data_IF_027559695877
#
_entry.id   IF_027559695877
#
_cell.length_a   1.000
_cell.length_b   1.000
_cell.length_c   1.000
_cell.angle_alpha   90.00
_cell.angle_beta   90.00
_cell.angle_gamma   90.00
#
_symmetry.space_group_name_H-M   'P 1'
#
loop_
_entity.id
_entity.type
_entity.pdbx_description
1 polymer ?
#
# COMPACT_ATOMS: atom_id res chain seq x y z
N UNK A 1 -8.18 -20.67 -5.45
CA UNK A 1 -8.31 -20.93 -4.38
C UNK A 1 -6.85 -20.74 -3.57
N UNK A 2 -7.56 -19.81 -2.64
CA UNK A 2 -6.23 -19.36 -1.96
C UNK A 2 -4.99 -20.05 -1.16
N UNK A 3 -3.42 -19.78 -1.42
CA UNK A 3 -2.70 -20.24 -0.91
C UNK A 3 -2.68 -20.47 0.68
N UNK A 4 -2.77 -21.49 1.23
CA UNK A 4 -2.11 -21.87 2.40
C UNK A 4 -1.05 -20.80 3.01
N UNK A 5 -1.55 -20.29 4.59
CA UNK A 5 -0.43 -19.35 4.70
C UNK A 5 0.83 -20.10 5.34
N UNK A 6 1.58 -20.16 4.34
CA UNK A 6 3.08 -20.70 4.56
C UNK A 6 3.49 -20.03 6.28
N UNK A 7 3.23 -21.22 6.86
CA UNK A 7 4.06 -21.33 8.14
C UNK A 7 5.41 -21.42 8.25
N UNK A 8 6.08 -20.50 7.61
CA UNK A 8 7.84 -20.60 7.95
C UNK A 8 7.93 -20.03 9.58
N UNK A 9 8.45 -21.17 10.35
CA UNK A 9 8.80 -21.01 11.86
C UNK A 9 10.13 -20.32 11.68
N UNK A 10 9.87 -19.12 11.54
CA UNK A 10 11.45 -17.88 11.92
C UNK A 10 11.07 -17.50 13.07
N UNK A 11 12.12 -16.93 13.94
CA UNK A 11 12.41 -16.26 14.98
C UNK A 11 11.01 -15.44 15.02
N UNK A 12 11.00 -14.34 14.31
CA UNK A 12 9.63 -13.25 14.36
C UNK A 12 8.69 -13.62 14.61
N UNK A 13 8.09 -14.66 13.36
CA UNK A 13 6.76 -15.49 13.09
C UNK A 13 6.91 -16.29 14.94
N UNK A 14 7.80 -16.64 15.50
CA UNK A 14 7.50 -17.66 16.63
C UNK A 14 7.32 -16.11 17.76
N UNK A 15 7.87 -15.40 18.26
CA UNK A 15 7.58 -14.43 18.89
C UNK A 15 6.03 -13.69 18.68
N UNK A 16 5.73 -13.50 17.39
CA UNK A 16 4.55 -13.34 17.39
C UNK A 16 3.18 -14.17 17.51
N UNK A 17 3.20 -15.51 17.28
CA UNK A 17 2.27 -16.71 17.99
C UNK A 17 2.76 -16.66 19.17
N UNK A 18 3.64 -16.42 20.16
CA UNK A 18 3.80 -16.54 21.52
C UNK A 18 2.94 -15.20 21.72
N UNK A 19 3.51 -13.96 21.45
CA UNK A 19 2.25 -13.06 22.05
C UNK A 19 1.13 -13.42 21.61
N UNK A 20 0.07 -13.93 20.84
CA UNK A 20 -1.27 -14.67 21.19
C UNK A 20 -1.43 -15.60 21.90
N UNK A 21 -0.86 -16.47 22.47
CA UNK A 21 -0.29 -17.08 23.38
C UNK A 21 -0.76 -16.48 24.49
N UNK A 22 0.75 -15.66 24.85
CA UNK A 22 0.13 -14.67 26.05
C UNK A 22 -0.79 -13.96 25.69
N UNK A 23 -1.77 -13.20 25.16
CA UNK A 23 -2.86 -12.57 24.99
C UNK A 23 -3.77 -13.65 25.63
N UNK A 24 -3.80 -14.91 25.61
CA UNK A 24 -4.63 -15.69 26.16
C UNK A 24 -4.43 -16.02 27.33
N UNK A 25 -3.22 -16.01 27.78
CA UNK A 25 -3.00 -16.06 29.17
C UNK A 25 -3.22 -14.65 29.99
N UNK A 26 -3.02 -13.58 29.74
CA UNK A 26 -3.48 -12.28 29.73
C UNK A 26 -4.84 -12.10 30.39
N UNK A 27 -5.90 -12.41 29.01
CA UNK A 27 -7.56 -12.63 29.42
C UNK A 27 -7.86 -13.43 30.41
N UNK A 28 -6.80 -14.96 30.34
CA UNK A 28 -7.36 -15.45 31.90
C UNK A 28 -7.09 -15.30 32.72
N UNK A 29 -6.00 -14.51 33.30
CA UNK A 29 -5.79 -13.94 33.98
C UNK A 29 -6.59 -12.66 34.89
N UNK A 30 -7.16 -11.72 33.83
CA UNK A 30 -7.89 -10.89 34.42
C UNK A 30 -9.34 -11.84 34.51
N UNK A 31 -9.67 -12.52 33.69
CA UNK A 31 -10.86 -13.12 34.24
C UNK A 31 -11.21 -13.89 35.13
N UNK A 32 -10.22 -14.86 35.79
CA UNK A 32 -10.12 -15.90 36.60
C UNK A 32 -10.04 -15.11 37.89
N UNK A 33 -10.61 -15.48 39.08
CA UNK A 33 -10.50 -14.47 40.48
C UNK A 33 -9.64 -15.72 41.28
N UNK A 34 -8.67 -15.15 41.39
CA UNK A 34 -7.26 -15.65 42.07
C UNK A 34 -6.40 -14.82 42.86
N UNK A 35 -5.45 -14.88 43.82
CA UNK A 35 -5.05 -14.00 44.30
C UNK A 35 -3.28 -13.87 43.16
N UNK A 36 -3.06 -12.50 43.15
CA UNK A 36 -2.38 -11.78 41.87
C UNK A 36 -2.52 -12.09 40.99
N UNK A 37 -3.58 -12.05 40.11
CA UNK A 37 -4.23 -11.99 38.49
C UNK A 37 -3.77 -10.62 38.44
N UNK A 38 -3.91 -9.31 38.63
CA UNK A 38 -3.79 -7.95 38.25
C UNK A 38 -1.88 -8.03 38.15
N UNK A 39 -1.20 -9.13 39.06
CA UNK A 39 0.32 -8.94 39.32
C UNK A 39 0.81 -9.75 37.96
N UNK A 40 0.18 -11.20 37.44
CA UNK A 40 0.07 -12.06 36.44
C UNK A 40 0.15 -11.47 34.96
N UNK A 41 -1.15 -10.60 35.20
CA UNK A 41 -1.63 -9.97 33.82
C UNK A 41 -0.67 -8.10 33.91
N UNK A 42 -0.24 -7.92 34.59
CA UNK A 42 0.94 -6.95 34.47
C UNK A 42 2.10 -7.08 34.32
N UNK A 43 2.93 -8.22 34.46
CA UNK A 43 3.69 -9.37 33.60
C UNK A 43 4.13 -10.06 32.08
N UNK A 44 2.49 -10.54 32.09
CA UNK A 44 2.31 -10.81 30.57
C UNK A 44 2.04 -9.73 29.83
N UNK A 45 1.43 -8.65 30.16
CA UNK A 45 1.11 -7.67 29.38
C UNK A 45 2.63 -6.64 28.69
N UNK A 46 3.29 -6.88 29.93
CA UNK A 46 4.84 -6.14 29.69
C UNK A 46 5.72 -6.69 28.88
N UNK A 47 5.93 -8.20 28.79
CA UNK A 47 6.63 -8.95 28.26
C UNK A 47 5.75 -8.91 26.95
N UNK A 48 4.58 -8.88 26.71
CA UNK A 48 3.93 -9.46 25.94
C UNK A 48 4.50 -7.77 24.69
N UNK A 49 4.03 -6.67 25.13
CA UNK A 49 4.46 -5.00 24.40
C UNK A 49 6.12 -5.74 24.60
N UNK A 50 7.16 -5.77 25.28
CA UNK A 50 8.81 -6.19 24.77
C UNK A 50 8.78 -6.71 23.24
N UNK A 51 8.29 -8.00 23.61
CA UNK A 51 8.20 -8.55 22.78
C UNK A 51 7.72 -8.28 21.07
N UNK A 52 6.77 -7.45 21.07
CA UNK A 52 6.21 -6.76 19.64
C UNK A 52 7.48 -5.36 19.41
N UNK A 53 8.25 -5.24 20.45
CA UNK A 53 8.99 -4.39 19.66
C UNK A 53 10.65 -4.84 19.39
N UNK A 54 10.86 -6.00 20.08
CA UNK A 54 12.20 -6.57 19.72
C UNK A 54 11.98 -8.03 18.70
N UNK A 55 10.87 -8.04 17.59
CA UNK A 55 10.25 -8.75 16.79
C UNK A 55 10.32 -7.82 15.85
N UNK A 56 9.84 -6.78 16.11
CA UNK A 56 9.78 -5.62 14.70
C UNK A 56 11.12 -5.16 14.75
N UNK A 57 12.25 -4.81 15.64
CA UNK A 57 13.43 -4.93 15.59
C UNK A 57 14.64 -5.81 14.52
N UNK A 58 13.85 -7.11 15.29
CA UNK A 58 14.60 -8.39 14.62
C UNK A 58 14.53 -8.00 12.67
N UNK A 59 13.19 -8.12 12.98
CA UNK A 59 12.71 -8.38 11.61
C UNK A 59 13.33 -7.28 10.52
N UNK A 60 13.25 -6.54 11.01
CA UNK A 60 13.97 -4.97 10.45
C UNK A 60 15.23 -4.66 10.31
N UNK A 61 16.33 -5.51 10.89
CA UNK A 61 17.50 -5.89 11.33
C UNK A 61 18.22 -6.86 10.20
N UNK A 62 17.41 -8.32 10.03
CA UNK A 62 17.56 -9.09 9.33
C UNK A 62 16.70 -9.16 7.85
N UNK A 63 16.13 -8.68 7.48
CA UNK A 63 15.38 -8.69 6.25
C UNK A 63 14.39 -9.22 6.05
N UNK A 64 13.99 -9.73 7.00
CA UNK A 64 13.17 -11.05 6.69
C UNK A 64 11.84 -10.65 7.25
N UNK A 65 11.25 -10.16 6.35
CA UNK A 65 9.82 -9.90 6.51
C UNK A 65 8.67 -11.06 6.12
N UNK A 66 7.87 -11.72 6.87
CA UNK A 66 6.95 -12.81 6.75
C UNK A 66 5.60 -11.81 6.48
N UNK A 67 5.08 -12.92 5.70
CA UNK A 67 3.36 -12.29 5.57
C UNK A 67 2.11 -13.12 6.53
N UNK A 68 2.73 -13.95 7.36
CA UNK A 68 2.15 -14.12 8.34
C UNK A 68 2.79 -13.12 9.46
N UNK A 69 3.64 -12.91 9.87
CA UNK A 69 4.33 -11.56 10.52
C UNK A 69 3.53 -10.37 10.52
N UNK A 70 3.08 -9.98 9.29
CA UNK A 70 2.50 -8.47 8.70
C UNK A 70 0.82 -8.58 9.48
N UNK A 71 0.55 -10.01 9.31
CA UNK A 71 -0.80 -10.30 9.59
C UNK A 71 -1.08 -10.18 11.15
N UNK A 72 0.22 -10.97 11.53
CA UNK A 72 -0.49 -11.43 12.67
C UNK A 72 0.06 -10.14 14.45
N UNK A 73 1.13 -9.19 13.84
CA UNK A 73 1.56 -8.49 14.49
C UNK A 73 0.28 -7.10 15.28
N UNK A 74 -0.39 -6.51 14.38
CA UNK A 74 -1.34 -5.59 14.08
C UNK A 74 -2.46 -6.08 14.63
N UNK A 75 -2.62 -7.44 14.47
CA UNK A 75 -3.84 -8.16 15.01
C UNK A 75 -3.84 -8.66 17.01
N UNK A 76 -2.17 -9.03 16.69
CA UNK A 76 -2.06 -9.46 18.45
C UNK A 76 -2.13 -8.08 19.30
N UNK A 77 -1.52 -6.89 18.60
CA UNK A 77 -1.98 -5.38 19.59
C UNK A 77 -2.88 -5.44 19.42
N UNK A 78 -3.68 -4.96 18.73
CA UNK A 78 -4.82 -4.62 18.97
C UNK A 78 -5.69 -5.57 19.83
N UNK A 79 -5.85 -6.79 19.79
CA UNK A 79 -6.49 -7.73 20.78
C UNK A 79 -5.86 -7.89 22.24
N UNK A 80 -4.38 -7.59 22.83
CA UNK A 80 -4.01 -7.38 23.54
C UNK A 80 -4.40 -6.00 24.49
N UNK A 81 -3.81 -4.79 23.86
CA UNK A 81 -4.90 -3.66 24.38
C UNK A 81 -6.09 -3.28 24.56
N UNK A 82 -7.07 -4.17 23.20
CA UNK A 82 -8.39 -4.44 23.65
C UNK A 82 -8.64 -4.94 25.00
N UNK A 83 -8.24 -5.92 24.81
CA UNK A 83 -8.40 -7.08 26.46
C UNK A 83 -8.35 -6.38 27.53
N UNK A 84 -7.08 -5.58 27.59
CA UNK A 84 -6.56 -5.03 29.04
C UNK A 84 -7.72 -3.63 29.31
N UNK A 85 -8.06 -3.24 28.18
CA UNK A 85 -9.41 -1.90 28.21
C UNK A 85 -10.57 -2.89 28.83
N UNK A 86 -11.06 -4.08 28.13
CA UNK A 86 -12.36 -4.71 28.52
C UNK A 86 -11.99 -5.54 29.94
N UNK A 87 -10.94 -5.89 29.71
CA UNK A 87 -10.86 -6.73 30.82
C UNK A 87 -11.28 -6.06 32.76
N UNK A 88 -10.68 -4.60 32.83
CA UNK A 88 -10.30 -3.79 33.73
C UNK A 88 -11.94 -3.41 33.81
N UNK A 89 -13.05 -3.14 33.35
CA UNK A 89 -13.91 -2.32 33.44
C UNK A 89 -14.69 -2.69 34.32
N UNK A 90 -15.29 -2.04 35.56
CA UNK A 90 -15.42 -1.88 36.87
C UNK A 90 -15.06 -2.01 37.80
N UNK A 91 -13.16 -2.25 37.55
CA UNK A 91 -12.05 -1.97 38.58
C UNK A 91 -11.52 -0.42 38.75
N UNK A 92 -11.14 -0.48 40.07
CA UNK A 92 -10.97 1.04 40.48
C UNK A 92 -10.00 1.85 39.59
N UNK A 93 -8.89 1.30 39.30
CA UNK A 93 -7.77 1.53 37.87
C UNK A 93 -8.39 1.64 36.68
N UNK A 94 -9.64 0.83 35.70
CA UNK A 94 -10.18 0.89 34.83
C UNK A 94 -10.81 1.98 34.26
N UNK A 95 -10.78 1.46 33.21
CA UNK A 95 -11.57 2.92 32.24
C UNK A 95 -12.90 2.98 32.21
N UNK A 96 -13.72 3.87 32.31
CA UNK A 96 -15.51 3.53 32.23
C UNK A 96 -15.52 3.13 30.99
N UNK A 97 -16.77 1.96 30.81
CA UNK A 97 -17.32 1.40 29.76
C UNK A 97 -17.44 2.05 27.94
N UNK A 98 -18.09 3.59 28.43
CA UNK A 98 -18.09 4.73 27.38
C UNK A 98 -17.04 4.83 26.73
N UNK A 99 -15.80 4.72 27.57
CA UNK A 99 -14.18 5.28 27.03
C UNK A 99 -13.92 3.69 26.40
N UNK A 100 -13.99 2.72 27.23
CA UNK A 100 -13.62 1.15 26.30
C UNK A 100 -14.14 1.25 24.94
N UNK A 101 -16.25 1.57 25.05
CA UNK A 101 -16.57 1.42 23.78
C UNK A 101 -16.03 2.19 22.61
N UNK A 102 -15.45 3.66 23.17
CA UNK A 102 -15.19 4.54 22.06
C UNK A 102 -13.70 4.10 21.59
N UNK A 103 -12.88 3.71 22.93
CA UNK A 103 -11.75 3.55 22.19
C UNK A 103 -11.26 2.25 20.97
N UNK A 104 -12.53 1.21 21.55
CA UNK A 104 -12.41 0.34 20.48
C UNK A 104 -13.07 -0.15 19.34
N UNK A 105 -14.52 1.06 19.28
CA UNK A 105 -14.80 1.36 18.15
C UNK A 105 -14.24 1.98 17.10
N UNK A 106 -13.60 3.30 17.49
CA UNK A 106 -12.60 4.34 16.88
C UNK A 106 -11.47 2.87 16.10
N UNK A 107 -10.86 1.67 16.90
CA UNK A 107 -10.02 0.83 16.58
C UNK A 107 -10.40 0.03 15.50
N UNK A 108 -11.92 -0.41 15.61
CA UNK A 108 -12.18 -1.14 14.51
C UNK A 108 -12.91 -0.08 13.14
N UNK A 109 -13.68 0.80 13.25
CA UNK A 109 -13.75 1.50 12.01
C UNK A 109 -12.65 2.26 11.63
N UNK A 110 -11.05 2.19 11.77
CA UNK A 110 -9.86 2.86 11.30
C UNK A 110 -9.84 1.51 10.33
N UNK A 111 -9.69 0.34 10.69
CA UNK A 111 -9.23 -0.71 10.14
C UNK A 111 -10.32 -1.17 9.45
N UNK A 112 -11.63 -1.07 9.18
CA UNK A 112 -12.59 -1.21 8.33
C UNK A 112 -12.64 -0.39 7.32
N UNK A 113 -12.08 0.78 7.73
CA UNK A 113 -12.19 2.02 6.68
C UNK A 113 -10.76 1.88 5.62
N UNK A 114 -9.47 1.18 6.53
CA UNK A 114 -8.62 0.50 5.49
C UNK A 114 -8.72 -0.22 4.75
N UNK A 115 -9.68 -1.33 5.07
CA UNK A 115 -10.24 -2.08 4.47
C UNK A 115 -10.83 -2.06 3.02
N UNK A 116 -11.75 -1.49 3.48
CA UNK A 116 -12.78 -0.70 2.30
C UNK A 116 -12.01 0.13 1.48
N UNK A 117 -11.09 1.06 1.81
CA UNK A 117 -10.49 1.84 1.16
C UNK A 117 -9.66 0.61 0.41
N UNK A 118 -9.03 0.04 1.38
CA UNK A 118 -7.79 -1.39 0.65
C UNK A 118 -8.69 -1.83 -1.20
N UNK A 119 -9.97 -2.71 -0.86
CA UNK A 119 -10.76 -3.13 -1.33
C UNK A 119 -11.16 -2.21 -3.06
N UNK A 120 -11.43 -0.59 -2.70
CA UNK A 120 -11.57 -0.04 -3.56
C UNK A 120 -10.32 0.83 -4.45
N UNK A 121 -9.23 0.42 -3.77
CA UNK A 121 -7.88 0.23 -4.67
C UNK A 121 -7.20 2.00 -4.04
N UNK A 122 -7.75 2.13 -2.83
CA UNK A 122 -7.14 3.74 -2.43
C UNK A 122 -6.10 2.64 -1.18
N UNK A 123 -5.13 3.06 -1.27
CA UNK A 123 -3.82 2.66 -0.03
C UNK A 123 -3.77 3.90 1.13
N UNK A 124 -3.86 3.25 2.66
CA UNK A 124 -4.24 4.79 3.26
C UNK A 124 -2.91 5.01 3.88
N UNK A 125 -2.26 5.99 3.54
CA UNK A 125 -0.48 5.62 4.47
C UNK A 125 -1.07 5.59 5.90
N UNK A 126 -0.03 5.15 6.48
CA UNK A 126 -0.33 4.98 8.13
C UNK A 126 0.05 6.17 8.66
N UNK A 127 -1.02 7.28 9.43
CA UNK A 127 -0.36 8.68 10.10
C UNK A 127 0.53 8.11 10.89
N UNK A 128 1.59 9.36 11.41
CA UNK A 128 2.11 9.09 12.62
C UNK A 128 2.11 9.30 13.57
N UNK A 129 0.58 10.19 13.85
CA UNK A 129 -0.27 10.08 15.16
C UNK A 129 -1.02 9.03 15.25
N UNK A 130 -0.91 7.56 14.63
CA UNK A 130 -1.66 6.39 15.05
C UNK A 130 -0.59 5.92 15.98
N UNK A 131 0.96 6.47 15.65
CA UNK A 131 2.05 5.45 16.81
C UNK A 131 1.98 6.37 18.35
N UNK A 132 1.18 7.69 18.39
CA UNK A 132 1.58 8.28 19.72
C UNK A 132 0.54 8.12 20.84
N UNK A 133 -0.91 7.84 19.70
CA UNK A 133 -2.09 6.57 20.41
C UNK A 133 -1.30 5.38 21.36
N UNK A 134 -0.85 4.48 20.36
CA UNK A 134 -0.67 3.63 20.84
C UNK A 134 0.03 3.10 22.27
N UNK A 135 1.33 4.42 22.06
CA UNK A 135 1.94 4.24 23.13
C UNK A 135 1.47 5.39 24.36
N UNK A 136 0.65 6.26 24.08
CA UNK A 136 -0.32 7.05 25.50
C UNK A 136 -1.70 5.46 25.92
N UNK A 137 -1.75 4.35 25.21
CA UNK A 137 -2.86 3.80 25.74
C UNK A 137 -2.03 2.51 26.27
N UNK A 138 -0.66 1.94 25.97
CA UNK A 138 0.09 0.93 27.29
C UNK A 138 0.53 1.67 27.73
N UNK A 139 1.14 3.00 27.55
CA UNK A 139 1.56 3.81 29.20
C UNK A 139 0.11 3.58 30.29
N UNK A 140 -1.06 3.75 29.81
CA UNK A 140 -1.97 3.69 30.54
C UNK A 140 -2.57 2.85 31.04
N UNK A 141 -2.53 1.45 30.30
CA UNK A 141 -2.86 0.06 31.02
C UNK A 141 -1.47 -0.52 31.52
N UNK A 142 -0.31 -0.36 31.35
CA UNK A 142 0.82 -0.85 32.37
C UNK A 142 0.63 0.06 33.80
N UNK A 143 0.04 1.51 33.93
CA UNK A 143 -0.06 2.09 35.08
C UNK A 143 -1.15 1.90 35.99
N UNK A 144 -1.93 1.36 35.02
CA UNK A 144 -3.62 1.13 35.93
C UNK A 144 -3.23 -0.24 36.60
N UNK A 145 -2.71 -1.23 35.00
CA UNK A 145 -2.43 -2.94 36.47
C UNK A 145 -1.44 -2.83 37.40
N UNK A 146 -0.64 -1.65 37.37
CA UNK A 146 0.66 -1.68 38.36
C UNK A 146 -0.16 -1.09 39.95
N UNK A 147 -0.93 -0.25 39.42
CA UNK A 147 -2.08 0.23 40.54
C UNK A 147 -2.70 -0.89 40.82
N UNK A 148 -3.10 -1.66 40.79
CA UNK A 148 -4.29 -2.77 40.96
C UNK A 148 -3.27 -3.72 41.52
N UNK A 149 -2.18 -3.92 41.36
CA UNK A 149 -1.04 -4.90 41.53
C UNK A 149 -0.58 -4.78 42.89
N UNK A 150 -0.16 -3.39 43.24
CA UNK A 150 -0.05 -2.89 44.31
C UNK A 150 -0.97 -2.50 45.39
N UNK A 151 -2.26 -2.64 45.02
CA UNK A 151 -3.46 -2.70 45.99
C UNK A 151 -3.58 -4.35 46.02
N UNK A 152 -3.47 -4.98 45.28
CA UNK A 152 -3.58 -6.95 45.79
C UNK A 152 -3.09 -6.91 46.60
N UNK A 153 -1.16 -6.70 46.48
CA UNK A 153 -0.52 -7.40 47.23
C UNK A 153 -0.69 -6.46 48.35
N UNK A 154 -1.45 -5.45 48.76
CA UNK A 154 -1.22 -4.75 49.88
C UNK A 154 0.38 -4.00 50.08
N UNK A 155 0.37 -3.18 49.45
CA UNK A 155 1.77 -2.84 49.28
C UNK A 155 1.57 -1.58 49.78
N UNK A 156 2.09 -0.75 50.84
CA UNK A 156 1.87 0.36 51.82
C UNK A 156 1.59 2.15 50.37
N UNK A 157 1.60 2.47 50.41
CA UNK A 157 1.55 3.71 49.52
C UNK A 157 2.42 4.61 49.95
N UNK A 158 3.62 4.08 48.85
CA UNK A 158 4.70 5.34 48.72
C UNK A 158 4.73 6.34 47.83
N UNK A 159 5.66 7.17 47.98
CA UNK A 159 5.81 8.69 46.70
C UNK A 159 5.42 7.99 45.52
N UNK A 160 5.69 6.91 45.14
CA UNK A 160 5.34 6.91 43.17
C UNK A 160 3.91 6.10 43.36
N UNK A 161 3.80 5.59 44.38
CA UNK A 161 2.21 4.96 43.80
C UNK A 161 1.21 5.98 44.11
N UNK A 162 1.02 7.18 44.97
CA UNK A 162 0.71 8.17 45.35
C UNK A 162 0.96 8.89 44.29
N UNK A 163 2.11 9.48 43.71
CA UNK A 163 1.98 9.79 42.52
C UNK A 163 1.20 9.29 41.20
N UNK A 164 1.66 8.24 40.67
CA UNK A 164 1.13 7.54 39.79
C UNK A 164 -0.70 7.02 39.65
N UNK A 165 -0.98 6.76 40.95
CA UNK A 165 -2.67 7.19 41.26
C UNK A 165 -3.16 8.78 40.91
N UNK A 166 -2.44 9.80 41.18
CA UNK A 166 -2.74 11.13 40.55
C UNK A 166 -2.63 11.06 39.33
N UNK A 167 -1.96 10.88 39.07
CA UNK A 167 -1.30 10.93 36.96
C UNK A 167 -2.25 10.06 36.03
N UNK A 168 -2.93 8.45 36.62
CA UNK A 168 -3.50 7.76 36.13
C UNK A 168 -4.60 8.25 35.39
N UNK A 169 -5.33 8.99 35.82
CA UNK A 169 -6.47 9.69 35.65
C UNK A 169 -6.80 10.31 33.82
N UNK A 170 -5.72 11.22 34.63
CA UNK A 170 -5.23 12.21 33.53
C UNK A 170 -4.30 11.98 32.33
N UNK A 171 -4.03 10.19 32.13
CA UNK A 171 -3.46 9.44 31.39
C UNK A 171 -4.92 8.73 30.56
N UNK A 172 -5.36 8.26 31.14
CA UNK A 172 -6.59 7.98 30.42
C UNK A 172 -7.27 8.83 29.41
N UNK A 173 -7.29 9.81 29.73
CA UNK A 173 -8.23 11.07 29.05
C UNK A 173 -6.96 11.72 27.89
N UNK A 174 -5.63 11.36 28.18
CA UNK A 174 -4.80 11.84 27.66
C UNK A 174 -4.64 10.51 25.98
N UNK A 175 -4.96 9.34 26.10
CA UNK A 175 -4.86 7.75 25.42
C UNK A 175 -6.35 8.37 25.17
N UNK A 176 -8.01 8.38 25.19
CA UNK A 176 -9.15 8.77 24.81
C UNK A 176 -8.71 10.01 23.65
N UNK A 177 -7.91 11.27 24.08
CA UNK A 177 -8.07 12.43 23.52
C UNK A 177 -7.10 12.04 22.12
N UNK A 178 -5.99 11.53 22.28
CA UNK A 178 -5.26 11.14 21.13
C UNK A 178 -5.65 10.01 20.24
N UNK A 179 -6.46 8.94 20.68
CA UNK A 179 -7.82 8.14 20.45
C UNK A 179 -8.59 8.71 19.00
N UNK A 180 -9.03 9.79 19.99
CA UNK A 180 -10.28 10.44 18.53
C UNK A 180 -10.00 11.68 17.95
N UNK A 181 -8.84 12.64 17.97
CA UNK A 181 -7.89 13.37 17.30
C UNK A 181 -7.00 12.64 16.20
N UNK A 182 -6.39 11.54 16.66
CA UNK A 182 -6.08 10.95 15.64
C UNK A 182 -7.27 10.13 14.23
N UNK A 183 -8.06 9.90 15.13
CA UNK A 183 -9.46 9.33 14.28
C UNK A 183 -9.65 9.85 13.41
N UNK A 184 -10.61 11.71 13.85
CA UNK A 184 -10.62 13.05 13.34
C UNK A 184 -9.64 13.14 11.93
N UNK A 185 -7.93 13.43 12.10
CA UNK A 185 -7.22 13.80 11.52
C UNK A 185 -7.35 12.61 10.58
N UNK A 186 -7.68 11.51 10.33
CA UNK A 186 -7.91 9.81 9.54
C UNK A 186 -8.97 10.29 8.74
N UNK A 187 -9.83 10.48 9.42
CA UNK A 187 -11.09 10.95 8.16
C UNK A 187 -11.14 11.96 7.94
N UNK A 188 -10.65 12.94 8.07
CA UNK A 188 -10.63 14.48 7.38
C UNK A 188 -9.73 14.66 6.60
N UNK A 189 -8.76 13.77 6.46
CA UNK A 189 -7.75 13.57 5.32
C UNK A 189 -7.78 12.60 4.32
N UNK A 190 -8.86 11.90 4.62
CA UNK A 190 -9.46 10.71 3.47
C UNK A 190 -11.12 10.99 3.34
N UNK A 191 -11.84 11.63 4.09
CA UNK A 191 -13.18 12.27 3.65
C UNK A 191 -13.79 12.31 2.25
N UNK A 192 -12.54 12.18 1.05
CA UNK A 192 -12.65 12.19 -0.19
C UNK A 192 -13.12 10.68 -0.81
N UNK A 193 -13.19 9.58 0.03
CA UNK A 193 -13.49 8.46 -0.37
C UNK A 193 -15.03 8.07 0.41
N UNK A 194 -15.87 8.77 0.62
CA UNK A 194 -17.04 8.71 0.97
C UNK A 194 -17.71 9.70 0.30
N UNK A 195 -17.24 10.81 -0.91
CA UNK A 195 -17.99 11.74 -1.95
C UNK A 195 -18.06 10.87 -3.28
N UNK A 196 -17.70 9.58 -3.19
CA UNK A 196 -18.27 8.62 -4.33
C UNK A 196 -19.78 7.89 -4.47
N UNK A 197 -20.48 8.07 -3.06
CA UNK A 197 -21.82 7.86 -3.36
C UNK A 197 -22.33 8.52 -3.27
N UNK A 198 -22.95 9.54 -3.61
CA UNK A 198 -23.59 10.24 -4.17
C UNK A 198 -24.13 10.51 -5.17
N UNK A 199 -23.85 9.57 -6.32
CA UNK A 199 -23.67 10.48 -7.83
C UNK A 199 -24.43 8.86 -8.87
N UNK A 200 -24.70 8.09 -8.00
CA UNK A 200 -25.51 7.00 -8.27
C UNK A 200 -27.14 7.08 -8.07
N UNK A 201 -27.75 7.70 -7.17
CA UNK A 201 -29.11 7.68 -6.52
C UNK A 201 -30.07 9.01 -6.36
N UNK A 202 -29.75 9.64 -7.71
CA UNK A 202 -31.04 10.99 -8.01
C UNK A 202 -31.30 11.24 -9.29
N UNK A 203 -32.05 10.91 -9.95
CA UNK A 203 -32.65 10.73 -11.47
C UNK A 203 -33.21 12.24 -11.76
N UNK A 204 -32.54 13.08 -12.54
CA UNK A 204 -33.78 14.00 -13.47
C UNK A 204 -34.34 15.47 -12.87
N UNK A 205 -33.91 16.52 -12.74
CA UNK A 205 -34.17 17.79 -12.33
C UNK A 205 -33.23 18.93 -13.00
N UNK A 206 -33.71 19.65 -14.29
CA UNK A 206 -33.56 21.14 -15.08
C UNK A 206 -31.67 21.03 -15.11
N UNK A 207 -31.38 21.05 -16.26
CA UNK A 207 -30.22 21.90 -16.69
C UNK A 207 -29.96 23.11 -16.35
N UNK A 208 -29.24 23.45 -16.13
CA UNK A 208 -28.67 25.05 -16.21
C UNK A 208 -27.36 25.32 -17.47
N UNK A 209 -27.77 25.98 -18.03
CA UNK A 209 -27.08 26.69 -19.42
C UNK A 209 -25.37 26.36 -19.25
N UNK A 210 -24.66 25.76 -20.30
CA UNK A 210 -23.59 25.56 -20.16
C UNK A 210 -22.59 26.75 -20.05
N UNK A 211 -21.53 26.40 -19.02
CA UNK A 211 -20.25 27.24 -18.44
C UNK A 211 -19.10 26.27 -19.24
N UNK A 212 -17.92 26.87 -19.50
CA UNK A 212 -16.98 26.64 -20.74
C UNK A 212 -16.11 25.33 -20.24
N UNK A 213 -16.06 24.01 -21.11
CA UNK A 213 -15.57 22.88 -20.88
C UNK A 213 -14.66 22.73 -20.10
N UNK A 214 -15.07 21.81 -19.37
CA UNK A 214 -14.07 21.34 -17.82
C UNK A 214 -13.18 20.43 -18.86
N UNK A 215 -11.97 20.60 -17.83
CA UNK A 215 -10.78 20.38 -18.59
C UNK A 215 -10.85 19.62 -18.68
N UNK A 216 -9.95 18.91 -20.00
CA UNK A 216 -10.47 17.45 -20.86
C UNK A 216 -9.33 16.59 -19.65
N UNK A 217 -9.33 15.77 -19.41
CA UNK A 217 -8.56 14.36 -18.57
C UNK A 217 -8.73 12.91 -19.11
N UNK A 218 -7.59 12.71 -19.46
CA UNK A 218 -7.15 11.82 -20.36
C UNK A 218 -6.28 10.63 -19.85
N UNK A 219 -6.59 9.42 -19.31
CA UNK A 219 -5.90 8.03 -19.14
C UNK A 219 -4.18 8.31 -19.99
N UNK A 220 -3.69 8.35 -18.57
CA UNK A 220 -2.01 8.14 -18.97
C UNK A 220 -1.18 6.80 -18.35
N UNK A 221 -0.40 6.30 -19.10
CA UNK A 221 0.35 5.12 -18.21
C UNK A 221 1.68 5.55 -17.96
N UNK A 222 2.02 5.21 -17.07
CA UNK A 222 3.36 5.72 -16.16
C UNK A 222 4.42 4.73 -16.63
N UNK A 223 5.66 4.80 -17.38
CA UNK A 223 6.80 3.89 -17.58
C UNK A 223 8.32 4.16 -17.42
N UNK A 224 9.24 3.80 -17.81
CA UNK A 224 10.96 3.93 -17.84
C UNK A 224 10.43 5.03 -18.98
N UNK A 225 11.27 6.36 -18.56
CA UNK A 225 11.57 6.66 -19.82
C UNK A 225 12.63 6.19 -21.03
N UNK A 226 13.62 5.12 -20.57
CA UNK A 226 14.09 3.96 -22.26
C UNK A 226 13.04 3.25 -22.36
N UNK A 227 12.02 3.01 -21.91
CA UNK A 227 10.74 1.74 -22.01
C UNK A 227 10.45 2.76 -22.84
N UNK A 228 9.53 3.93 -22.93
CA UNK A 228 8.76 4.79 -23.78
C UNK A 228 9.47 5.11 -24.65
N UNK A 229 11.00 5.19 -24.74
CA UNK A 229 11.57 5.78 -26.15
C UNK A 229 12.05 4.63 -27.15
N UNK A 230 11.99 3.31 -26.47
CA UNK A 230 12.10 2.36 -27.15
C UNK A 230 10.81 1.65 -27.99
N UNK A 231 9.89 1.71 -27.35
CA UNK A 231 8.50 1.97 -28.02
C UNK A 231 8.15 2.87 -28.70
N UNK A 232 8.75 4.35 -28.80
CA UNK A 232 8.18 5.12 -29.64
C UNK A 232 9.47 5.16 -30.74
N UNK A 233 10.38 4.52 -30.59
CA UNK A 233 11.62 4.29 -31.89
C UNK A 233 10.83 3.01 -32.34
N UNK A 234 9.58 2.31 -32.15
CA UNK A 234 9.76 1.14 -32.54
C UNK A 234 10.67 -0.27 -32.48
N UNK A 235 11.24 -0.34 -31.57
CA UNK A 235 12.09 -1.33 -30.74
C UNK A 235 11.41 -2.31 -30.31
N UNK A 236 10.16 -2.17 -29.93
CA UNK A 236 9.63 -2.91 -29.34
C UNK A 236 7.78 -2.55 -29.13
N UNK A 237 7.27 -3.56 -29.19
CA UNK A 237 5.69 -3.52 -28.82
C UNK A 237 4.57 -4.21 -27.45
N UNK A 238 6.01 -4.68 -27.09
CA UNK A 238 5.77 -5.35 -25.72
C UNK A 238 5.43 -5.03 -24.33
N UNK A 239 4.27 -4.13 -23.58
CA UNK A 239 4.81 -3.96 -21.93
C UNK A 239 4.32 -5.21 -21.14
N UNK A 240 4.91 -5.29 -20.05
CA UNK A 240 5.31 -6.56 -19.22
C UNK A 240 5.38 -5.66 -17.82
N UNK A 241 4.39 -6.09 -17.29
CA UNK A 241 3.62 -5.06 -16.01
C UNK A 241 2.94 -6.08 -15.00
N UNK A 242 3.30 -6.26 -14.07
CA UNK A 242 3.01 -6.88 -12.91
C UNK A 242 1.76 -5.66 -11.67
N UNK A 243 2.16 -4.50 -11.92
CA UNK A 243 1.75 -3.49 -11.22
C UNK A 243 2.27 -2.69 -10.46
N UNK A 244 2.24 -1.24 -9.94
CA UNK A 244 2.70 -0.49 -8.99
C UNK A 244 2.60 -0.92 -7.74
N UNK A 245 3.24 -1.11 -6.62
CA UNK A 245 3.13 -1.13 -5.14
C UNK A 245 1.65 -0.30 -5.03
N UNK A 246 1.25 0.76 -5.71
CA UNK A 246 0.00 1.35 -5.52
C UNK A 246 -1.27 0.55 -5.54
N UNK A 247 -1.24 -0.54 -6.85
CA UNK A 247 -2.20 -1.18 -7.37
C UNK A 247 -2.99 -2.57 -6.49
N UNK A 248 -2.40 -2.62 -5.01
CA UNK A 248 -4.07 -3.15 -3.99
C UNK A 248 -3.63 -4.87 -4.35
N UNK A 249 -5.36 -5.50 -4.02
CA UNK A 249 -5.12 -6.45 -3.84
C UNK A 249 -5.92 -7.27 -5.05
N UNK A 250 -6.35 -6.86 -6.60
CA UNK A 250 -6.61 -7.05 -7.16
C UNK A 250 -5.67 -6.52 -8.86
N UNK A 251 -4.18 -7.38 -8.47
CA UNK A 251 -2.82 -7.04 -9.52
C UNK A 251 -3.43 -5.34 -10.38
N UNK A 252 -2.42 -5.65 -11.07
CA UNK A 252 -2.78 -4.48 -12.49
C UNK A 252 -3.62 -5.38 -13.10
N UNK A 253 -4.38 -4.04 -13.38
CA UNK A 253 -5.27 -4.38 -15.14
C UNK A 253 -5.15 -3.62 -16.11
N UNK A 254 -5.42 -3.75 -17.22
CA UNK A 254 -5.40 -2.88 -18.49
C UNK A 254 -6.77 -2.10 -17.97
N UNK A 255 -6.67 -1.00 -17.68
CA UNK A 255 -7.89 -0.46 -17.52
C UNK A 255 -8.71 0.74 -18.53
N UNK A 256 -7.33 1.25 -19.47
CA UNK A 256 -7.51 1.33 -20.85
C UNK A 256 -7.32 0.83 -22.07
N UNK A 257 -7.89 1.03 -23.34
CA UNK A 257 -7.30 0.05 -24.67
C UNK A 257 -6.12 1.27 -25.25
N UNK A 258 -6.91 2.70 -24.50
CA UNK A 258 -6.12 3.96 -25.37
C UNK A 258 -5.71 4.93 -23.84
N UNK A 259 -4.45 5.10 -24.00
CA UNK A 259 -3.30 5.53 -23.28
C UNK A 259 -2.34 6.53 -23.72
N UNK A 260 -1.92 7.54 -23.03
CA UNK A 260 -1.08 8.03 -23.18
C UNK A 260 0.22 7.66 -22.57
N UNK A 261 1.66 7.42 -23.10
CA UNK A 261 2.92 6.71 -22.33
C UNK A 261 3.30 8.42 -21.77
N UNK A 262 3.39 8.27 -19.88
CA UNK A 262 3.64 9.24 -19.38
C UNK A 262 5.36 8.89 -18.88
N UNK A 263 6.24 9.25 -19.53
CA UNK A 263 7.56 8.90 -19.59
C UNK A 263 8.17 9.10 -17.94
N UNK A 264 8.68 8.40 -16.86
CA UNK A 264 9.39 9.07 -15.76
C UNK A 264 10.67 8.23 -15.46
N UNK A 265 11.43 8.78 -14.85
CA UNK A 265 12.79 8.69 -14.57
C UNK A 265 12.76 8.59 -12.95
N UNK A 266 11.94 8.44 -12.41
CA UNK A 266 11.51 8.04 -10.98
C UNK A 266 12.17 6.60 -10.62
N UNK A 267 13.49 6.28 -9.86
CA UNK A 267 13.83 4.69 -9.72
C UNK A 267 14.26 4.52 -10.93
N UNK A 268 14.94 5.12 -11.51
CA UNK A 268 15.23 4.78 -13.64
C UNK A 268 16.44 4.03 -13.28
N UNK A 269 16.82 2.89 -12.84
CA UNK A 269 18.66 2.77 -12.47
C UNK A 269 18.67 1.98 -13.65
N UNK A 270 19.35 3.00 -14.52
CA UNK A 270 20.23 2.26 -15.76
C UNK A 270 20.82 0.23 -15.96
N UNK A 271 21.00 0.08 -14.70
CA UNK A 271 22.11 -1.18 -14.49
C UNK A 271 20.77 -1.93 -14.65
N UNK A 272 19.52 -1.64 -14.78
CA UNK A 272 17.98 -2.82 -14.96
C UNK A 272 18.10 -2.97 -16.13
N UNK A 273 18.72 -2.23 -16.73
CA UNK A 273 18.06 -2.85 -18.28
C UNK A 273 19.75 -3.22 -19.14
N UNK A 274 19.32 -3.95 -20.26
CA UNK A 274 19.82 -4.24 -21.42
C UNK A 274 20.22 -2.90 -22.29
N UNK A 275 21.39 -2.61 -22.41
CA UNK A 275 21.80 -1.04 -22.99
C UNK A 275 21.80 -1.43 -24.46
N UNK A 276 22.04 -2.57 -25.10
CA UNK A 276 22.10 -3.09 -26.72
C UNK A 276 20.53 -3.26 -26.90
N UNK A 277 19.96 -3.17 -25.80
CA UNK A 277 18.15 -3.18 -26.53
C UNK A 277 17.72 -2.09 -27.29
N UNK A 278 18.08 -0.92 -26.08
CA UNK A 278 17.54 0.33 -26.25
C UNK A 278 18.37 1.15 -27.30
N UNK A 279 17.61 2.17 -28.14
CA UNK A 279 17.81 3.29 -28.73
C UNK A 279 19.09 4.12 -28.10
N UNK A 280 20.06 4.85 -29.31
CA UNK A 280 21.23 5.08 -28.41
C UNK A 280 20.86 6.23 -27.60
N UNK A 281 21.19 6.39 -26.62
CA UNK A 281 20.79 7.99 -25.83
C UNK A 281 19.69 7.23 -24.56
N UNK A 282 18.85 6.28 -24.86
CA UNK A 282 17.58 6.02 -24.42
C UNK A 282 18.17 6.34 -22.74
N UNK A 283 18.84 5.71 -22.01
CA UNK A 283 19.22 5.69 -20.75
C UNK A 283 20.17 7.22 -20.54
N UNK A 284 18.89 7.72 -19.56
CA UNK A 284 18.97 9.14 -18.92
C UNK A 284 19.78 8.89 -17.90
N UNK A 285 20.96 9.56 -17.31
CA UNK A 285 21.56 8.84 -15.74
C UNK A 285 20.89 10.25 -15.05
N UNK A 286 20.37 10.25 -14.14
CA UNK A 286 19.60 10.96 -13.42
C UNK A 286 17.88 11.30 -13.07
N UNK A 287 17.74 11.39 -11.51
CA UNK A 287 15.96 11.39 -11.67
C UNK A 287 15.60 12.82 -11.71
N UNK A 288 14.35 13.13 -11.48
CA UNK A 288 13.63 14.25 -11.68
C UNK A 288 14.33 15.31 -10.22
N UNK A 289 15.43 14.92 -9.92
CA UNK A 289 16.02 15.47 -8.54
C UNK A 289 16.35 17.23 -8.90
N UNK A 290 17.17 17.55 -10.39
CA UNK A 290 17.38 18.24 -10.61
C UNK A 290 16.08 19.43 -10.76
N UNK A 291 15.03 20.08 -9.86
CA UNK A 291 14.69 21.13 -10.13
C UNK A 291 15.13 21.83 -11.03
N UNK A 292 14.09 22.17 -12.24
CA UNK A 292 14.77 23.13 -13.23
C UNK A 292 14.50 24.49 -12.81
N UNK A 293 15.89 24.67 -12.63
CA UNK A 293 15.74 26.98 -12.27
C UNK A 293 14.62 27.58 -12.20
N UNK A 294 13.62 27.25 -13.24
CA UNK A 294 12.33 27.51 -13.09
C UNK A 294 11.28 27.50 -12.36
N UNK A 295 12.18 26.24 -10.86
CA UNK A 295 11.13 26.13 -10.32
C UNK A 295 9.52 25.14 -10.57
N UNK A 296 9.78 24.73 -12.23
CA UNK A 296 8.82 24.20 -12.17
C UNK A 296 8.94 22.73 -13.04
N UNK A 297 8.75 21.76 -12.69
CA UNK A 297 9.46 20.30 -13.41
C UNK A 297 7.98 20.14 -14.56
N UNK A 298 8.54 19.81 -15.85
CA UNK A 298 7.79 19.70 -16.96
C UNK A 298 8.16 18.16 -18.01
N UNK A 299 7.07 17.39 -18.12
CA UNK A 299 7.16 16.11 -18.59
C UNK A 299 7.11 16.10 -20.63
N UNK A 300 7.87 16.18 -21.52
CA UNK A 300 7.24 15.92 -22.58
C UNK A 300 6.27 14.91 -23.30
N UNK A 301 5.33 15.09 -23.75
CA UNK A 301 4.16 13.87 -23.80
C UNK A 301 4.06 14.21 -25.39
N UNK A 302 4.53 12.70 -26.21
CA UNK A 302 4.80 12.52 -27.54
C UNK A 302 4.15 11.28 -27.81
N UNK A 303 4.09 10.48 -27.23
CA UNK A 303 3.55 9.25 -27.52
C UNK A 303 2.11 8.80 -26.70
N UNK A 304 0.97 8.24 -27.42
CA UNK A 304 -0.07 7.58 -27.10
C UNK A 304 -0.01 6.07 -27.65
N UNK A 305 -0.83 4.94 -26.53
CA UNK A 305 -0.81 3.40 -26.79
C UNK A 305 -1.66 3.27 -26.90
N UNK A 306 -2.09 2.34 -28.03
CA UNK A 306 -3.42 1.69 -28.10
C UNK A 306 -3.45 -0.11 -27.62
N UNK A 307 -3.65 -0.73 -27.06
CA UNK A 307 -3.38 -1.94 -26.66
C UNK A 307 -4.43 -2.85 -27.46
N UNK A 308 -3.96 -3.39 -28.04
CA UNK A 308 -4.21 -4.69 -29.41
C UNK A 308 -4.47 -6.03 -28.54
N UNK A 309 -3.63 -6.82 -27.93
CA UNK A 309 -3.51 -8.28 -27.56
C UNK A 309 -3.23 -8.23 -25.97
N UNK A 310 -3.53 -8.50 -25.03
CA UNK A 310 -3.47 -9.18 -23.14
C UNK A 310 -3.10 -10.60 -23.34
N UNK A 311 -2.17 -11.05 -22.54
CA UNK A 311 -1.88 -12.19 -21.48
C UNK A 311 -1.56 -12.03 -20.48
N UNK A 312 -2.11 -12.73 -19.48
CA UNK A 312 -1.54 -13.13 -17.93
C UNK A 312 -0.87 -14.36 -18.05
N UNK A 313 0.66 -14.16 -17.98
CA UNK A 313 1.35 -15.29 -18.06
C UNK A 313 1.85 -15.41 -16.39
N UNK A 314 1.36 -17.12 -16.32
CA UNK A 314 1.41 -17.53 -15.12
C UNK A 314 2.77 -18.60 -15.02
N UNK A 315 3.53 -18.87 -15.84
CA UNK A 315 4.72 -19.80 -15.92
C UNK A 315 5.94 -18.90 -16.46
N UNK A 316 6.85 -18.95 -15.73
CA UNK A 316 8.14 -18.26 -15.85
C UNK A 316 8.63 -18.83 -17.33
N UNK A 317 8.62 -19.82 -17.82
CA UNK A 317 9.06 -20.37 -19.04
C UNK A 317 8.22 -19.67 -20.39
N UNK A 318 6.76 -19.24 -19.70
CA UNK A 318 6.69 -18.07 -20.99
C UNK A 318 6.79 -16.48 -20.59
N UNK A 319 7.30 -16.20 -20.11
CA UNK A 319 7.99 -14.83 -19.41
C UNK A 319 9.21 -15.11 -20.27
N UNK A 320 10.08 -15.78 -19.61
CA UNK A 320 11.61 -16.21 -20.26
C UNK A 320 11.28 -16.33 -21.90
N UNK A 321 10.85 -16.73 -22.44
CA UNK A 321 10.38 -16.67 -23.87
C UNK A 321 9.94 -15.23 -24.47
N UNK A 322 9.87 -14.37 -23.39
CA UNK A 322 9.71 -13.04 -24.05
C UNK A 322 10.70 -11.92 -24.21
N UNK A 323 12.05 -13.16 -23.59
CA UNK A 323 13.02 -12.40 -23.23
C UNK A 323 13.51 -11.23 -24.65
N UNK A 324 13.57 -12.35 -25.82
CA UNK A 324 14.00 -10.99 -26.66
C UNK A 324 12.77 -10.12 -26.86
N UNK A 325 12.22 -9.70 -26.74
CA UNK A 325 10.92 -8.07 -27.19
C UNK A 325 11.21 -7.32 -26.37
N UNK A 326 11.75 -7.38 -24.90
CA UNK A 326 11.89 -6.14 -23.71
C UNK A 326 13.27 -5.55 -23.85
N UNK A 327 14.05 -4.48 -23.09
CA UNK A 327 15.24 -4.43 -22.86
C UNK A 327 15.43 -4.49 -21.36
N UNK A 328 14.53 -5.47 -20.22
CA UNK A 328 14.90 -5.35 -19.02
C UNK A 328 15.53 -7.16 -19.01
N UNK A 329 16.65 -6.75 -17.95
CA UNK A 329 17.31 -8.12 -17.61
C UNK A 329 16.39 -8.82 -16.94
N UNK A 330 16.75 -10.08 -17.08
CA UNK A 330 16.10 -11.19 -16.70
C UNK A 330 15.81 -11.14 -15.06
N UNK A 331 16.90 -11.07 -14.27
CA UNK A 331 16.81 -10.92 -12.59
C UNK A 331 15.32 -9.74 -12.49
N UNK A 332 15.41 -8.84 -13.28
CA UNK A 332 14.60 -7.54 -12.73
C UNK A 332 13.43 -8.08 -13.61
N UNK A 333 12.96 -8.66 -14.45
CA UNK A 333 11.78 -9.01 -14.79
C UNK A 333 11.41 -10.43 -13.79
N UNK A 334 11.98 -11.19 -13.52
CA UNK A 334 11.76 -12.05 -12.71
C UNK A 334 11.31 -11.68 -11.01
N UNK A 335 12.23 -10.79 -11.05
CA UNK A 335 12.11 -10.11 -9.49
C UNK A 335 10.01 -9.55 -9.09
N UNK A 336 9.52 -8.78 -10.63
CA UNK A 336 8.82 -8.42 -10.80
C UNK A 336 7.83 -9.62 -10.83
N UNK A 337 7.75 -10.66 -11.50
CA UNK A 337 7.31 -11.46 -11.68
C UNK A 337 6.97 -12.71 -10.74
N UNK A 338 7.69 -13.09 -9.54
CA UNK A 338 7.95 -13.56 -8.45
C UNK A 338 7.17 -12.36 -7.09
N UNK A 339 7.19 -11.26 -7.19
CA UNK A 339 6.39 -10.17 -6.51
C UNK A 339 5.27 -10.66 -6.17
N UNK A 340 4.90 -11.16 -5.06
CA UNK A 340 3.27 -11.07 -4.11
C UNK A 340 3.00 -12.97 -5.24
N UNK A 341 2.37 -13.04 -6.01
CA UNK A 341 1.63 -13.98 -6.79
C UNK A 341 2.59 -13.97 -7.80
N UNK A 342 3.32 -15.32 -8.59
CA UNK A 342 3.47 -15.65 -9.64
C UNK A 342 2.54 -15.17 -10.96
N UNK A 343 3.40 -14.36 -11.54
CA UNK A 343 2.27 -13.83 -12.71
C UNK A 343 2.41 -12.34 -13.09
N UNK A 344 2.60 -12.56 -14.98
CA UNK A 344 3.21 -10.91 -15.13
C UNK A 344 1.86 -10.45 -16.44
N UNK A 345 1.13 -9.38 -16.28
CA UNK A 345 0.69 -8.66 -17.71
C UNK A 345 1.55 -8.81 -18.84
N UNK A 346 1.19 -9.17 -19.59
CA UNK A 346 2.38 -8.99 -20.91
C UNK A 346 0.97 -8.13 -22.02
N UNK A 347 0.96 -7.21 -22.75
CA UNK A 347 0.40 -6.56 -23.73
C UNK A 347 0.94 -5.93 -24.88
N UNK A 348 0.18 -5.90 -25.82
CA UNK A 348 0.89 -5.37 -26.69
C UNK A 348 0.29 -4.19 -27.48
N UNK A 349 1.05 -2.98 -27.69
CA UNK A 349 0.50 -2.22 -27.90
C UNK A 349 1.29 -1.14 -29.16
N UNK A 350 0.02 -0.64 -29.85
CA UNK A 350 0.18 -0.16 -31.22
C UNK A 350 0.61 1.35 -31.25
N UNK A 351 1.67 1.81 -30.84
CA UNK A 351 2.22 3.43 -30.68
C UNK A 351 1.76 4.25 -31.34
N UNK A 352 1.27 5.47 -31.64
CA UNK A 352 1.33 6.37 -31.99
C UNK A 352 2.26 7.44 -31.58
N UNK A 353 2.70 8.59 -32.90
CA UNK A 353 3.16 9.45 -31.85
C UNK A 353 2.65 10.59 -32.95
N UNK A 354 3.02 11.78 -31.90
CA UNK A 354 2.42 13.39 -31.72
C UNK A 354 3.16 14.01 -33.60
N UNK A 355 2.41 14.59 -34.27
CA UNK A 355 3.05 15.73 -35.14
C UNK A 355 3.48 16.87 -34.22
N UNK A 356 2.58 16.84 -33.08
CA UNK A 356 3.37 18.55 -31.90
C UNK A 356 3.45 17.70 -30.55
N UNK A 357 4.86 17.38 -30.52
CA UNK A 357 4.90 17.05 -28.88
C UNK A 357 4.29 18.05 -27.66
N UNK A 358 3.39 17.61 -27.23
CA UNK A 358 3.34 18.49 -26.02
C UNK A 358 3.92 18.73 -24.82
N UNK A 359 4.55 19.42 -23.87
CA UNK A 359 4.95 20.16 -23.11
C UNK A 359 3.78 19.90 -21.84
N UNK A 360 3.74 19.46 -20.45
CA UNK A 360 2.78 19.50 -19.43
C UNK A 360 3.88 20.00 -18.24
N UNK A 361 3.06 20.55 -17.29
CA UNK A 361 3.85 20.90 -15.69
C UNK A 361 3.42 19.93 -15.46
N UNK A 362 4.87 18.81 -14.41
CA UNK A 362 4.31 17.81 -13.69
C UNK A 362 3.38 17.99 -12.12
N UNK A 363 2.35 17.33 -12.22
CA UNK A 363 1.77 17.71 -10.87
C UNK A 363 1.90 16.42 -9.96
N UNK A 364 1.43 16.81 -8.76
CA UNK A 364 1.83 16.14 -7.32
C UNK A 364 0.96 14.88 -7.40
N UNK A 365 0.06 14.77 -8.52
CA UNK A 365 -0.59 13.54 -8.43
C UNK A 365 0.12 12.73 -9.62
N UNK A 366 1.07 12.64 -10.21
CA UNK A 366 1.89 11.93 -11.34
C UNK A 366 2.87 11.66 -10.27
N UNK A 367 3.29 11.55 -8.89
CA UNK A 367 4.27 11.01 -7.74
C UNK A 367 4.04 10.03 -7.40
N UNK A 368 4.71 9.53 -7.29
CA UNK A 368 4.44 8.01 -6.40
C UNK A 368 4.88 6.53 -7.63
N UNK A 369 4.07 6.00 -7.44
CA UNK A 369 4.26 4.48 -7.85
C UNK A 369 3.23 3.75 -8.25
N UNK A 370 2.15 4.25 -8.69
CA UNK A 370 0.73 4.19 -9.64
C UNK A 370 1.46 4.16 -11.13
N UNK A 371 0.60 3.07 -11.95
CA UNK A 371 0.31 3.43 -13.29
C UNK A 371 -0.10 3.41 -14.04
N UNK A 372 -1.53 4.41 -13.57
CA UNK A 372 -2.39 4.98 -14.44
C UNK A 372 -2.64 6.52 -13.61
N UNK A 373 -2.24 7.68 -14.21
CA UNK A 373 -2.53 8.65 -14.26
C UNK A 373 -3.63 9.23 -15.09
N UNK A 374 -3.85 10.62 -15.04
CA UNK A 374 -4.91 11.30 -15.66
C UNK A 374 -4.15 12.61 -16.20
N UNK A 375 -3.73 12.93 -17.70
CA UNK A 375 -2.73 14.19 -18.33
C UNK A 375 -4.04 15.03 -18.93
N UNK A 376 -3.66 16.23 -18.67
CA UNK A 376 -4.53 17.55 -19.79
C UNK A 376 -3.91 17.91 -20.69
N UNK A 377 -4.40 16.61 -21.64
CA UNK A 377 -3.87 16.25 -22.60
C UNK A 377 -4.84 15.43 -23.67
N UNK A 378 -5.50 16.20 -24.29
CA UNK A 378 -6.99 15.60 -25.01
C UNK A 378 -6.09 14.75 -26.97
N UNK A 379 -6.35 13.59 -27.09
CA UNK A 379 -5.78 13.07 -27.84
C UNK A 379 -5.82 13.73 -29.27
N UNK A 380 -5.03 13.74 -30.10
CA UNK A 380 -4.95 14.07 -31.51
C UNK A 380 -4.42 13.23 -32.52
N UNK A 381 -4.06 14.39 -33.87
CA UNK A 381 -3.86 13.65 -35.10
C UNK A 381 -2.08 13.06 -34.45
N UNK A 382 -2.21 12.33 -34.76
CA UNK A 382 -1.11 11.11 -34.79
C UNK A 382 -0.75 10.02 -35.83
N UNK A 383 1.12 10.08 -36.19
CA UNK A 383 1.11 9.16 -36.82
C UNK A 383 1.68 7.72 -36.47
N UNK A 384 1.17 6.51 -37.29
CA UNK A 384 1.84 5.30 -36.41
C UNK A 384 3.17 5.10 -36.30
N UNK A 385 3.90 4.78 -35.03
CA UNK A 385 5.45 4.33 -35.03
C UNK A 385 5.77 3.23 -35.74
N UNK A 386 5.18 1.99 -35.70
CA UNK A 386 5.63 1.06 -36.54
C UNK A 386 4.26 0.88 -37.69
N UNK A 387 4.96 0.90 -39.16
CA UNK A 387 3.32 0.24 -40.15
C UNK A 387 2.86 -0.99 -39.57
N UNK A 388 1.65 -1.20 -40.31
CA UNK A 388 1.00 -2.52 -40.08
C UNK A 388 1.44 -3.94 -40.02
N UNK A 389 2.34 -4.12 -40.99
CA UNK A 389 3.52 -4.88 -41.58
C UNK A 389 4.40 -5.44 -40.53
N UNK A 390 4.94 -4.41 -40.17
CA UNK A 390 5.94 -4.35 -39.12
C UNK A 390 5.49 -4.74 -37.38
N UNK A 391 4.00 -4.14 -37.28
CA UNK A 391 3.61 -4.47 -36.13
C UNK A 391 3.12 -6.06 -36.28
N UNK A 392 2.41 -6.29 -37.35
CA UNK A 392 1.77 -8.22 -37.47
C UNK A 392 3.17 -8.78 -37.30
N UNK A 393 4.33 -8.46 -37.52
CA UNK A 393 5.11 -9.05 -37.87
C UNK A 393 5.61 -9.52 -36.09
N UNK A 394 5.98 -8.53 -35.33
CA UNK A 394 6.01 -8.44 -34.12
C UNK A 394 5.02 -9.69 -32.92
N UNK A 395 3.84 -9.01 -33.38
CA UNK A 395 2.62 -9.76 -33.04
C UNK A 395 3.19 -11.62 -33.00
N UNK A 396 3.15 -12.02 -34.37
CA UNK A 396 3.71 -12.78 -34.68
C UNK A 396 4.58 -13.84 -34.53
N UNK A 397 5.72 -12.90 -34.02
CA UNK A 397 6.78 -13.78 -33.28
C UNK A 397 6.36 -13.74 -31.90
N UNK A 398 5.92 -13.11 -30.85
CA UNK A 398 5.67 -13.11 -29.94
C UNK A 398 4.55 -14.20 -29.55
N UNK A 399 3.39 -14.30 -30.60
CA UNK A 399 2.75 -15.30 -30.64
C UNK A 399 3.51 -16.59 -30.67
N UNK A 400 4.13 -16.99 -31.50
CA UNK A 400 4.89 -18.08 -31.85
C UNK A 400 5.80 -18.74 -30.11
N UNK A 401 6.33 -17.27 -29.78
CA UNK A 401 7.05 -17.86 -28.63
C UNK A 401 6.38 -17.78 -27.54
N UNK A 402 4.60 -17.96 -27.18
CA UNK A 402 3.95 -18.18 -26.02
C UNK A 402 2.93 -19.07 -27.16
N UNK A 403 3.33 -20.65 -26.84
CA UNK A 403 2.76 -22.07 -27.44
C UNK A 403 2.00 -22.17 -26.50
N UNK A 404 0.69 -22.24 -26.63
CA UNK A 404 -0.58 -22.57 -25.63
C UNK A 404 -0.97 -21.71 -24.70
N UNK A 405 -0.42 -20.37 -24.86
CA UNK A 405 -0.66 -18.78 -23.85
C UNK A 405 -1.48 -18.05 -24.80
N UNK A 406 -2.91 -18.01 -24.69
CA UNK A 406 -3.68 -17.09 -25.44
C UNK A 406 -3.38 -16.00 -25.58
N UNK A 407 -2.81 -15.22 -26.33
CA UNK A 407 -3.13 -13.57 -26.94
C UNK A 407 -4.09 -12.98 -27.19
N UNK A 408 -5.11 -12.62 -26.09
CA UNK A 408 -6.32 -12.33 -26.04
C UNK A 408 -6.22 -11.11 -26.73
N UNK A 409 -6.97 -11.22 -28.25
CA UNK A 409 -7.55 -9.35 -29.02
C UNK A 409 -8.37 -9.07 -28.04
N UNK A 410 -8.11 -7.85 -27.86
CA UNK A 410 -9.33 -7.04 -27.15
C UNK A 410 -9.47 -6.23 -28.21
#
# INVERSE_FOLDING_TARGET
MAKPLRFTLNLPNQLSLGRLVLCAFFVAALSIDFSFRYTVALAIFVVASLTDWLDGYIARKQNIVTDLGKLLDPLADKILVSAAFVGMIGDDYGAPMWMVVTIIAREFLITGLRIVAANRGYLLAAEKAGKHKTISQMVFVIVSLFLAATLEMSIPDGPIITFLDYIQPALLWIALGITLLSGWIYFWKNRGLFAVEDEVEEKKGDAPAPSPAAPVKEPAFKEWQAVVTSLGAGRQALILRKGGIAEGKSGFSVKHRRFWLLPTRFHQQGEKLLAERLPAGAIVTGGFEEVPASGVDTVRVEFFAEVTHVAYLTEWSAVAALAPFHPWKEEVIRERFEWKEPGIHAFLVRVRRLREPKEIVWEKGFDGCKSWVEVPVAFSSADPVLDEAAYRAIVGEIGAALPGTALAEI
#
